data_IF_800448627800
#
_entry.id   IF_800448627800
#
_cell.length_a   1.000
_cell.length_b   1.000
_cell.length_c   1.000
_cell.angle_alpha   90.00
_cell.angle_beta   90.00
_cell.angle_gamma   90.00
#
_symmetry.space_group_name_H-M   'P 1'
#
loop_
_entity.id
_entity.type
_entity.pdbx_description
1 polymer ?
#
# COMPACT_ATOMS: atom_id res chain seq x y z
N UNK A 1 29.04 34.82 -1.63
CA UNK A 1 28.86 33.22 -1.11
C UNK A 1 28.13 33.44 0.45
N UNK A 2 28.33 34.60 1.13
CA UNK A 2 27.45 34.43 2.63
C UNK A 2 25.71 34.55 2.60
N UNK A 3 24.79 34.51 1.64
CA UNK A 3 23.81 35.20 1.40
C UNK A 3 23.14 33.74 1.21
N UNK A 4 23.38 32.69 0.06
CA UNK A 4 22.78 31.45 0.26
C UNK A 4 22.41 30.32 0.95
N UNK A 5 23.39 30.96 2.31
CA UNK A 5 23.51 30.17 3.49
C UNK A 5 22.24 30.00 4.52
N UNK A 6 22.59 32.16 4.17
CA UNK A 6 21.72 32.42 5.48
C UNK A 6 20.13 32.07 4.98
N UNK A 7 19.42 31.79 3.73
CA UNK A 7 17.80 31.20 3.24
C UNK A 7 17.96 30.19 3.13
N UNK A 8 19.23 29.13 3.51
CA UNK A 8 18.49 27.84 3.60
C UNK A 8 18.40 27.86 5.07
N UNK A 9 19.41 28.06 6.04
CA UNK A 9 18.81 28.26 7.68
C UNK A 9 17.26 28.66 7.85
N UNK A 10 17.04 29.97 7.35
CA UNK A 10 15.98 30.60 7.03
C UNK A 10 14.89 29.78 6.96
N UNK A 11 14.99 29.03 5.96
CA UNK A 11 14.09 28.01 5.45
C UNK A 11 13.62 26.25 6.18
N UNK A 12 15.35 26.25 6.79
CA UNK A 12 14.95 24.92 7.72
C UNK A 12 14.27 25.40 8.99
N UNK A 13 14.50 26.44 9.68
CA UNK A 13 13.92 27.14 10.50
C UNK A 13 12.37 27.26 10.48
N UNK A 14 11.95 27.44 9.44
CA UNK A 14 10.50 27.92 8.88
C UNK A 14 9.67 26.74 8.92
N UNK A 15 10.46 25.36 8.29
CA UNK A 15 9.81 24.01 7.91
C UNK A 15 9.83 23.29 9.91
N UNK A 16 11.19 23.02 10.39
CA UNK A 16 10.79 22.92 11.99
C UNK A 16 9.78 24.12 12.74
N UNK A 17 9.80 25.39 12.47
CA UNK A 17 8.46 26.03 13.40
C UNK A 17 6.99 25.56 12.54
N UNK A 18 7.09 25.21 11.43
CA UNK A 18 5.50 24.81 10.95
C UNK A 18 5.28 23.55 11.06
N UNK A 19 6.35 22.72 11.04
CA UNK A 19 5.85 21.02 11.66
C UNK A 19 5.55 21.54 13.43
N UNK A 20 6.40 22.38 14.18
CA UNK A 20 6.08 22.47 15.75
C UNK A 20 4.92 22.97 16.03
N UNK A 21 4.49 23.68 15.03
CA UNK A 21 2.95 24.50 15.15
C UNK A 21 2.03 23.66 14.58
N UNK A 22 2.03 22.57 13.54
CA UNK A 22 1.26 21.61 13.47
C UNK A 22 1.43 20.61 14.38
N UNK A 23 1.74 20.04 15.09
CA UNK A 23 2.06 19.17 16.53
C UNK A 23 1.49 19.76 17.72
N UNK A 24 1.41 20.81 17.80
CA UNK A 24 0.78 21.80 19.03
C UNK A 24 -0.85 22.17 18.73
N UNK A 25 -1.24 22.19 17.16
CA UNK A 25 -2.64 22.01 16.67
C UNK A 25 -3.05 20.41 17.13
N UNK A 26 -2.30 19.64 16.90
CA UNK A 26 -2.70 18.48 17.28
C UNK A 26 -3.02 17.79 19.00
N UNK A 27 -2.55 18.87 19.58
CA UNK A 27 -2.15 18.50 20.89
C UNK A 27 -3.42 19.08 21.71
N UNK A 28 -4.48 19.80 20.86
CA UNK A 28 -5.16 21.43 21.49
C UNK A 28 -6.70 20.18 21.48
N UNK A 29 -6.87 19.33 21.66
CA UNK A 29 -8.24 18.78 22.21
C UNK A 29 -8.41 18.92 23.53
N UNK A 30 -8.72 20.01 24.17
CA UNK A 30 -9.08 19.90 25.99
C UNK A 30 -10.11 19.58 25.54
N UNK A 31 -10.73 18.24 26.04
CA UNK A 31 -12.14 18.12 25.89
C UNK A 31 -13.29 18.90 26.72
N UNK A 32 -13.91 19.57 26.80
CA UNK A 32 -14.67 20.08 27.41
C UNK A 32 -15.83 19.02 28.38
N UNK A 33 -16.07 19.37 29.84
CA UNK A 33 -16.60 19.02 30.51
C UNK A 33 -18.02 18.30 29.69
N UNK A 34 -19.29 17.31 30.09
CA UNK A 34 -19.99 17.21 29.38
C UNK A 34 -20.96 18.39 30.08
N UNK A 35 -21.59 19.22 29.15
CA UNK A 35 -22.48 20.31 29.71
C UNK A 35 -24.25 19.57 29.86
N UNK A 36 -24.94 19.41 30.85
CA UNK A 36 -25.95 19.45 31.12
C UNK A 36 -26.82 20.74 31.37
N UNK A 37 -27.64 20.78 30.34
CA UNK A 37 -28.24 22.19 30.24
C UNK A 37 -29.80 21.69 30.83
N UNK A 38 -30.60 22.20 31.43
CA UNK A 38 -31.91 21.83 31.74
C UNK A 38 -32.66 22.62 30.94
N UNK A 39 -33.83 22.60 30.60
CA UNK A 39 -34.77 22.93 29.53
C UNK A 39 -36.01 23.57 29.88
N UNK A 40 -36.85 22.78 30.95
CA UNK A 40 -37.76 22.99 31.45
C UNK A 40 -38.05 23.48 32.49
N UNK A 41 -39.05 24.60 32.55
CA UNK A 41 -38.92 24.72 34.35
C UNK A 41 -39.61 23.93 35.50
N UNK A 42 -40.25 22.98 34.64
CA UNK A 42 -40.96 22.22 35.96
C UNK A 42 -39.71 20.95 36.26
N UNK A 43 -38.17 21.04 35.73
CA UNK A 43 -37.08 20.24 36.22
C UNK A 43 -36.10 21.34 36.79
N UNK A 44 -35.58 20.75 37.77
CA UNK A 44 -34.16 21.44 38.45
C UNK A 44 -33.13 20.61 38.96
N UNK A 45 -31.47 21.03 38.48
CA UNK A 45 -30.64 20.14 39.24
C UNK A 45 -30.70 20.18 40.68
N UNK A 46 -30.59 19.14 41.28
CA UNK A 46 -30.79 19.17 42.62
C UNK A 46 -28.81 18.63 43.16
N UNK A 47 -28.12 18.01 42.59
CA UNK A 47 -26.76 17.67 42.33
C UNK A 47 -26.47 17.16 41.69
N UNK A 48 -25.32 17.73 41.15
CA UNK A 48 -24.27 16.94 40.40
C UNK A 48 -22.76 16.24 41.27
N UNK A 49 -22.28 15.32 40.82
CA UNK A 49 -21.09 14.38 40.95
C UNK A 49 -19.95 14.12 39.70
N UNK A 50 -18.86 13.65 40.10
CA UNK A 50 -18.06 13.27 38.87
C UNK A 50 -16.99 12.59 39.28
N UNK A 51 -16.70 11.27 38.82
CA UNK A 51 -15.96 10.51 39.28
C UNK A 51 -15.56 9.50 38.00
N UNK A 52 -14.19 9.83 37.81
CA UNK A 52 -13.19 8.58 36.39
C UNK A 52 -14.29 8.85 35.06
N UNK A 53 -14.38 9.81 34.64
CA UNK A 53 -15.18 10.34 33.40
C UNK A 53 -16.82 10.09 33.68
N UNK A 54 -17.08 9.57 34.54
CA UNK A 54 -18.69 9.67 34.66
C UNK A 54 -19.13 10.23 35.26
N UNK A 55 -20.44 11.23 35.19
CA UNK A 55 -20.80 12.11 35.77
C UNK A 55 -22.43 11.69 36.18
N UNK A 56 -23.10 11.79 37.72
CA UNK A 56 -23.98 11.84 38.02
C UNK A 56 -24.84 13.02 37.91
N UNK A 57 -26.04 12.91 37.54
CA UNK A 57 -26.80 14.06 37.56
C UNK A 57 -28.04 13.74 38.27
N UNK A 58 -28.45 14.51 38.95
CA UNK A 58 -29.84 14.19 40.02
C UNK A 58 -30.86 15.54 39.49
N UNK A 59 -31.80 15.23 39.06
CA UNK A 59 -32.76 16.57 38.78
C UNK A 59 -34.20 15.69 39.44
N UNK A 60 -34.93 17.21 40.10
CA UNK A 60 -35.71 17.22 40.49
C UNK A 60 -36.94 17.33 39.38
N UNK A 61 -37.97 17.14 39.49
CA UNK A 61 -39.00 17.75 38.66
C UNK A 61 -40.59 17.55 39.63
N UNK A 62 -41.09 18.76 39.17
CA UNK A 62 -42.07 19.15 40.18
C UNK A 62 -43.32 19.18 39.59
N UNK A 63 -44.39 18.11 39.25
CA UNK A 63 -45.30 18.31 38.56
C UNK A 63 -46.71 18.93 39.54
N UNK A 64 -47.61 20.37 38.97
CA UNK A 64 -48.58 20.99 39.49
C UNK A 64 -49.84 19.35 39.55
N UNK A 65 -50.68 19.96 40.73
CA UNK A 65 -51.53 18.93 40.93
C UNK A 65 -53.07 19.17 40.07
N UNK A 66 -53.10 17.60 39.30
CA UNK A 66 -54.57 17.73 38.29
C UNK A 66 -53.87 17.78 36.94
N UNK A 67 -52.57 17.90 36.75
CA UNK A 67 -51.94 17.77 35.85
C UNK A 67 -50.81 16.95 34.96
N UNK A 68 -50.72 16.91 33.70
CA UNK A 68 -49.99 15.62 32.98
C UNK A 68 -48.50 16.17 32.70
N UNK A 69 -47.87 15.96 32.56
CA UNK A 69 -46.23 16.13 31.63
C UNK A 69 -46.40 15.06 30.54
N UNK A 70 -46.31 15.34 29.53
CA UNK A 70 -46.40 14.53 27.85
C UNK A 70 -45.33 14.64 27.22
N UNK A 71 -44.29 13.96 27.56
CA UNK A 71 -43.46 14.09 26.68
C UNK A 71 -42.30 15.16 26.65
N UNK A 72 -42.30 15.81 27.63
CA UNK A 72 -41.88 17.09 28.36
C UNK A 72 -40.22 16.86 28.37
N UNK A 73 -39.27 18.04 27.41
CA UNK A 73 -37.71 17.86 27.14
C UNK A 73 -37.37 18.40 28.57
N UNK A 74 -37.23 17.70 29.26
CA UNK A 74 -36.30 17.96 30.82
C UNK A 74 -35.33 18.69 31.01
N UNK A 75 -34.43 18.10 29.99
CA UNK A 75 -32.75 18.30 29.95
C UNK A 75 -32.19 17.38 29.11
N UNK A 76 -30.82 18.28 28.39
CA UNK A 76 -30.00 17.90 27.33
C UNK A 76 -28.63 17.89 27.94
N UNK A 77 -27.79 16.62 26.97
CA UNK A 77 -26.32 16.85 27.54
C UNK A 77 -25.71 16.42 26.12
N UNK A 78 -24.72 17.71 25.65
CA UNK A 78 -24.02 17.56 24.80
C UNK A 78 -22.74 17.01 24.61
N UNK A 79 -21.85 16.16 23.87
CA UNK A 79 -20.64 15.98 23.67
C UNK A 79 -20.35 14.99 24.54
N UNK A 80 -21.49 14.29 25.20
CA UNK A 80 -21.42 12.62 25.91
C UNK A 80 -22.33 11.63 25.85
N UNK A 81 -22.56 10.34 25.76
CA UNK A 81 -23.48 9.29 26.11
C UNK A 81 -24.15 9.12 27.65
N UNK A 82 -25.51 9.20 26.98
CA UNK A 82 -26.05 8.64 28.72
C UNK A 82 -25.71 7.35 28.67
N UNK A 83 -25.80 6.60 29.98
CA UNK A 83 -25.45 5.20 30.02
C UNK A 83 -26.62 4.79 30.90
N UNK A 84 -27.20 5.85 31.40
CA UNK A 84 -28.38 5.04 32.05
C UNK A 84 -29.28 6.99 32.43
N UNK A 85 -30.69 6.40 32.19
CA UNK A 85 -31.93 7.32 32.92
C UNK A 85 -32.69 6.56 33.91
N UNK A 86 -32.74 7.11 34.67
CA UNK A 86 -34.39 6.63 35.91
C UNK A 86 -34.97 7.71 36.51
N UNK A 87 -36.21 7.45 36.26
CA UNK A 87 -36.82 8.01 37.23
C UNK A 87 -37.31 7.30 38.29
N UNK A 88 -37.95 7.91 39.51
CA UNK A 88 -38.94 7.38 40.62
C UNK A 88 -40.18 6.97 40.58
N UNK A 89 -40.80 8.10 39.76
CA UNK A 89 -42.03 7.98 39.81
C UNK A 89 -42.52 8.12 38.52
N UNK A 90 -42.44 8.90 37.40
CA UNK A 90 -43.08 9.36 35.99
C UNK A 90 -41.75 8.26 34.91
N UNK A 91 -41.89 8.15 33.93
CA UNK A 91 -41.35 7.65 32.80
C UNK A 91 -40.80 8.57 32.37
N UNK A 92 -39.12 7.64 31.77
CA UNK A 92 -37.80 8.59 31.13
C UNK A 92 -37.50 8.39 30.02
N UNK A 93 -37.52 8.94 28.62
CA UNK A 93 -36.77 8.41 27.74
C UNK A 93 -35.83 9.48 26.89
N UNK A 94 -34.80 8.39 27.16
CA UNK A 94 -33.47 9.21 25.93
C UNK A 94 -33.96 9.45 24.53
N UNK A 95 -33.93 10.80 24.07
CA UNK A 95 -33.90 11.12 22.54
C UNK A 95 -33.03 12.18 21.98
N UNK A 96 -32.30 11.06 21.02
CA UNK A 96 -31.15 11.99 20.11
C UNK A 96 -30.29 10.56 19.66
N UNK A 97 -29.12 11.75 18.63
CA UNK A 97 -28.11 10.84 18.12
C UNK A 97 -26.75 11.81 17.64
N UNK A 98 -25.90 11.38 17.48
CA UNK A 98 -24.68 11.88 17.27
C UNK A 98 -24.04 12.39 18.04
N UNK A 99 -24.12 14.05 18.53
CA UNK A 99 -23.39 14.95 19.80
C UNK A 99 -24.24 15.45 20.79
N UNK A 100 -25.61 14.67 20.67
CA UNK A 100 -26.94 15.35 21.78
C UNK A 100 -27.30 14.49 22.19
N UNK A 101 -27.71 14.71 23.56
CA UNK A 101 -29.06 13.29 23.49
C UNK A 101 -30.15 14.33 25.01
N UNK A 102 -31.25 14.05 24.49
CA UNK A 102 -32.21 14.70 25.28
C UNK A 102 -32.97 13.65 26.29
N UNK A 103 -33.46 14.33 27.38
CA UNK A 103 -34.68 13.54 28.34
C UNK A 103 -35.76 13.89 28.09
N UNK A 104 -36.61 13.14 27.55
CA UNK A 104 -38.40 13.68 27.64
C UNK A 104 -38.84 12.70 29.42
N UNK A 105 -39.86 13.55 29.88
CA UNK A 105 -40.42 13.05 30.42
C UNK A 105 -41.77 12.89 30.79
N UNK A 106 -42.75 11.79 31.32
CA UNK A 106 -43.77 11.70 30.74
C UNK A 106 -44.17 10.93 32.30
N UNK A 107 -45.11 11.94 33.05
CA UNK A 107 -45.73 11.91 34.37
C UNK A 107 -47.52 12.19 34.45
N UNK A 108 -48.44 11.57 34.64
CA UNK A 108 -49.76 12.00 34.97
C UNK A 108 -50.00 12.25 36.49
N UNK A 109 -50.41 13.36 37.02
CA UNK A 109 -50.31 14.01 38.41
C UNK A 109 -51.69 14.13 38.70
N UNK A 110 -52.88 12.93 38.87
CA UNK A 110 -54.33 12.92 39.39
C UNK A 110 -54.51 13.33 41.18
N UNK A 111 -53.52 13.76 41.34
CA UNK A 111 -53.35 13.86 43.02
C UNK A 111 -54.16 15.82 43.07
N UNK A 112 -54.27 16.12 44.06
CA UNK A 112 -54.81 17.05 44.54
C UNK A 112 -53.38 18.40 44.88
N UNK A 113 -52.24 17.67 45.41
CA UNK A 113 -51.23 18.58 45.68
C UNK A 113 -49.99 18.23 44.57
N UNK A 114 -48.78 18.85 44.87
CA UNK A 114 -47.45 18.74 43.94
C UNK A 114 -46.99 17.43 44.24
N UNK A 115 -47.00 16.59 42.86
CA UNK A 115 -45.50 15.72 43.43
C UNK A 115 -44.57 16.18 43.26
N UNK A 116 -43.41 15.72 43.26
CA UNK A 116 -41.47 15.57 43.32
C UNK A 116 -41.39 14.52 42.88
N UNK A 117 -40.68 14.43 41.77
CA UNK A 117 -40.00 12.73 41.42
C UNK A 117 -38.46 13.25 41.45
N UNK A 118 -37.65 12.58 41.49
CA UNK A 118 -36.51 12.79 41.25
C UNK A 118 -35.88 11.14 39.91
N UNK A 119 -35.23 12.32 38.92
CA UNK A 119 -34.51 11.68 38.01
C UNK A 119 -33.08 11.56 38.04
N UNK A 120 -32.46 10.36 38.12
CA UNK A 120 -31.25 9.87 38.23
C UNK A 120 -30.71 9.66 36.55
N UNK A 121 -29.57 10.60 36.38
CA UNK A 121 -28.82 10.50 34.91
C UNK A 121 -27.55 10.10 34.97
N UNK A 122 -26.63 9.07 34.56
CA UNK A 122 -25.31 8.68 34.20
C UNK A 122 -25.33 9.00 32.87
N UNK A 123 -24.24 10.27 32.93
CA UNK A 123 -23.40 10.54 31.80
C UNK A 123 -22.28 9.97 31.95
N UNK A 124 -21.77 9.63 30.66
CA UNK A 124 -20.22 8.37 30.23
C UNK A 124 -19.71 9.50 29.39
N UNK A 125 -18.31 10.38 29.93
CA UNK A 125 -17.12 10.77 28.62
C UNK A 125 -16.95 10.34 27.75
N UNK A 126 -16.63 10.34 26.51
CA UNK A 126 -16.56 9.39 25.26
C UNK A 126 -15.09 9.47 25.43
N UNK A 127 -14.96 8.15 25.35
CA UNK A 127 -13.29 7.95 25.19
C UNK A 127 -12.07 8.69 24.86
N UNK A 128 -11.16 9.63 25.39
CA UNK A 128 -10.47 10.30 24.44
C UNK A 128 -9.82 9.74 23.96
N UNK A 129 -9.84 10.06 22.44
CA UNK A 129 -8.94 9.67 21.50
C UNK A 129 -7.24 9.64 22.14
N UNK A 130 -7.20 9.06 21.55
CA UNK A 130 -5.35 8.22 22.12
C UNK A 130 -4.73 9.26 21.27
N UNK A 131 -3.66 9.73 21.98
CA UNK A 131 -2.37 10.52 21.73
C UNK A 131 -2.02 10.43 20.16
N UNK A 132 -1.90 10.65 19.12
CA UNK A 132 -1.19 9.69 18.09
C UNK A 132 0.12 9.02 18.73
N UNK A 133 0.53 8.08 18.82
CA UNK A 133 1.55 6.85 18.96
C UNK A 133 2.90 7.99 18.82
N UNK A 134 3.63 8.14 20.07
CA UNK A 134 5.05 9.11 19.39
C UNK A 134 5.53 8.06 18.76
N UNK A 135 5.80 7.49 18.21
CA UNK A 135 6.06 6.64 17.20
C UNK A 135 5.58 7.14 15.91
N UNK A 136 4.61 7.87 15.46
CA UNK A 136 3.81 8.45 14.09
C UNK A 136 4.64 9.31 13.70
N UNK A 137 4.81 10.49 15.10
CA UNK A 137 5.66 11.64 14.71
C UNK A 137 6.78 11.65 14.67
N UNK A 138 7.74 10.52 15.59
CA UNK A 138 9.16 10.57 15.51
C UNK A 138 9.29 10.03 13.55
N UNK A 139 8.60 9.25 13.27
CA UNK A 139 8.60 8.91 11.35
C UNK A 139 8.36 9.99 10.55
N UNK A 140 7.36 10.91 10.94
CA UNK A 140 7.26 11.96 10.00
C UNK A 140 8.22 13.21 10.12
N UNK A 141 8.88 13.51 11.49
CA UNK A 141 9.89 13.65 11.81
C UNK A 141 11.38 13.55 10.89
N UNK A 142 11.55 11.94 10.70
CA UNK A 142 12.44 11.41 10.44
C UNK A 142 12.47 11.75 8.87
N UNK A 143 11.17 11.25 8.25
CA UNK A 143 11.25 11.55 7.12
C UNK A 143 11.31 13.16 6.14
N UNK A 144 11.17 13.90 7.12
CA UNK A 144 11.36 15.55 6.60
C UNK A 144 12.92 15.73 6.56
N UNK A 145 13.92 15.21 7.73
CA UNK A 145 15.14 14.87 8.03
C UNK A 145 15.75 14.41 6.31
N UNK A 146 15.39 13.20 6.57
CA UNK A 146 15.64 12.27 5.11
C UNK A 146 15.94 13.03 3.89
N UNK A 147 14.46 13.44 3.42
CA UNK A 147 14.02 14.30 2.23
C UNK A 147 14.44 15.95 2.18
N UNK A 148 15.09 15.86 2.98
CA UNK A 148 15.71 17.22 3.16
C UNK A 148 17.13 17.06 3.02
N UNK A 149 17.72 16.25 3.51
CA UNK A 149 19.04 15.97 3.20
C UNK A 149 19.35 15.60 1.45
N UNK A 150 18.98 14.69 1.59
CA UNK A 150 18.60 14.33 -0.21
C UNK A 150 18.63 15.05 -1.57
N UNK A 151 17.36 16.28 -0.73
CA UNK A 151 17.21 17.45 -1.84
C UNK A 151 17.71 18.51 -1.92
N UNK A 152 18.69 18.89 -0.77
CA UNK A 152 19.07 20.60 -0.19
C UNK A 152 20.71 20.40 -0.28
N UNK A 153 21.38 19.44 0.10
CA UNK A 153 22.74 18.99 0.05
C UNK A 153 23.56 18.30 -1.02
N UNK A 154 24.39 18.76 -1.57
CA UNK A 154 25.30 18.55 -2.46
C UNK A 154 25.65 16.69 -2.46
N UNK A 155 26.10 16.55 -1.43
CA UNK A 155 25.73 15.02 -0.92
C UNK A 155 24.96 14.26 -1.19
N UNK A 156 23.95 14.70 -0.79
CA UNK A 156 22.65 14.05 -0.66
C UNK A 156 22.13 13.94 -1.85
N UNK A 157 22.08 15.04 -2.86
CA UNK A 157 21.57 14.79 -4.33
C UNK A 157 22.69 13.84 -5.20
N UNK A 158 23.72 14.14 -4.59
CA UNK A 158 24.95 12.90 -5.93
C UNK A 158 24.27 11.71 -5.58
N UNK A 159 23.71 11.26 -4.54
CA UNK A 159 23.52 9.91 -3.79
C UNK A 159 22.37 9.32 -4.11
N UNK A 160 21.21 10.44 -4.28
CA UNK A 160 20.01 10.20 -5.11
C UNK A 160 20.45 10.14 -6.49
N UNK A 161 20.94 10.89 -7.07
CA UNK A 161 21.16 10.79 -8.43
C UNK A 161 22.04 9.47 -8.88
N UNK A 162 22.80 9.26 -8.35
CA UNK A 162 23.53 7.45 -8.24
C UNK A 162 22.44 6.58 -8.53
N UNK A 163 21.74 6.69 -7.09
CA UNK A 163 20.47 5.19 -6.62
C UNK A 163 19.47 5.19 -7.80
N UNK A 164 19.17 6.48 -8.40
CA UNK A 164 18.37 6.70 -9.17
C UNK A 164 18.69 6.20 -10.74
N UNK A 165 19.77 6.31 -10.99
CA UNK A 165 20.61 6.44 -12.15
C UNK A 165 21.12 4.80 -12.64
N UNK A 166 21.59 3.97 -11.40
CA UNK A 166 22.18 3.15 -11.35
C UNK A 166 21.26 1.74 -12.16
N UNK A 167 20.36 1.41 -11.96
CA UNK A 167 19.28 0.69 -13.31
C UNK A 167 19.64 1.11 -14.48
N UNK A 168 19.55 2.52 -15.15
CA UNK A 168 19.99 2.63 -16.27
C UNK A 168 21.11 2.75 -16.61
N UNK A 169 22.16 3.09 -15.43
CA UNK A 169 23.43 3.20 -15.84
C UNK A 169 23.71 1.62 -16.24
N UNK A 170 23.67 0.86 -14.98
CA UNK A 170 23.51 -1.14 -15.48
C UNK A 170 22.95 -1.11 -16.87
N UNK A 171 22.09 -0.94 -17.19
CA UNK A 171 21.75 -1.74 -18.57
C UNK A 171 22.29 -0.17 -19.67
N UNK A 172 22.61 0.50 -19.54
CA UNK A 172 23.67 0.96 -20.56
C UNK A 172 24.96 0.68 -20.74
N UNK A 173 25.57 0.24 -19.73
CA UNK A 173 26.77 -0.51 -19.99
C UNK A 173 26.78 -1.89 -20.69
N UNK A 174 25.84 -2.76 -19.97
CA UNK A 174 25.55 -3.60 -20.20
C UNK A 174 25.51 -4.03 -22.28
N UNK A 175 24.77 -2.67 -22.68
CA UNK A 175 24.63 -2.93 -24.15
C UNK A 175 25.99 -2.25 -25.05
N UNK A 176 26.95 -1.24 -24.41
CA UNK A 176 27.70 -1.01 -24.62
C UNK A 176 29.00 -2.25 -25.07
N UNK A 177 28.98 -3.34 -24.10
CA UNK A 177 29.91 -4.57 -24.04
C UNK A 177 29.66 -5.24 -25.06
N UNK A 178 27.98 -5.24 -25.51
CA UNK A 178 28.03 -6.24 -26.85
C UNK A 178 28.45 -5.48 -28.05
N UNK A 179 28.24 -4.68 -27.94
CA UNK A 179 28.27 -3.87 -28.99
C UNK A 179 30.35 -3.44 -29.64
N UNK A 180 30.94 -3.81 -28.48
CA UNK A 180 33.02 -3.38 -28.82
C UNK A 180 33.08 -4.61 -29.26
N UNK A 181 32.36 -5.39 -29.88
CA UNK A 181 32.54 -6.53 -30.83
C UNK A 181 32.12 -6.99 -31.91
N UNK A 182 32.60 -6.65 -33.22
CA UNK A 182 31.72 -6.60 -34.45
C UNK A 182 31.39 -8.12 -34.69
N UNK A 183 32.25 -9.19 -33.82
CA UNK A 183 32.23 -10.49 -34.37
C UNK A 183 31.02 -11.12 -33.84
N UNK A 184 30.51 -10.45 -32.15
CA UNK A 184 29.70 -10.72 -31.46
C UNK A 184 28.27 -10.15 -31.75
N UNK A 185 28.84 -8.70 -32.84
CA UNK A 185 27.39 -8.32 -33.09
C UNK A 185 26.76 -9.40 -34.09
N UNK A 186 27.61 -9.54 -34.80
CA UNK A 186 27.04 -10.86 -36.51
C UNK A 186 26.74 -11.68 -35.48
N UNK A 187 27.13 -12.74 -34.87
CA UNK A 187 26.78 -13.60 -34.22
C UNK A 187 25.60 -13.43 -33.23
N UNK A 188 25.07 -12.41 -33.16
CA UNK A 188 23.60 -12.06 -32.23
C UNK A 188 22.91 -11.61 -33.40
N UNK A 189 23.04 -10.79 -34.20
CA UNK A 189 22.27 -10.72 -35.64
C UNK A 189 22.17 -12.35 -36.32
N UNK A 190 22.85 -12.59 -36.50
CA UNK A 190 22.56 -14.19 -37.32
C UNK A 190 21.66 -14.75 -36.18
N UNK A 191 21.84 -14.77 -35.06
CA UNK A 191 20.74 -15.47 -33.93
C UNK A 191 19.52 -15.01 -34.24
N UNK A 192 19.11 -13.55 -33.86
CA UNK A 192 18.00 -12.86 -34.81
C UNK A 192 16.92 -13.23 -35.35
N UNK A 193 18.26 -13.58 -36.41
CA UNK A 193 17.46 -14.00 -37.90
C UNK A 193 16.72 -15.66 -37.95
N UNK A 194 17.81 -16.29 -37.15
CA UNK A 194 18.08 -17.50 -36.97
C UNK A 194 17.99 -18.19 -35.57
N UNK A 195 16.95 -17.85 -35.06
CA UNK A 195 16.98 -18.50 -34.03
C UNK A 195 16.97 -19.88 -33.71
N UNK A 196 17.70 -20.81 -32.53
CA UNK A 196 18.08 -22.16 -32.46
C UNK A 196 18.98 -22.58 -33.34
N UNK A 197 20.05 -21.75 -33.33
CA UNK A 197 21.63 -22.68 -34.26
C UNK A 197 22.25 -23.53 -33.58
N UNK A 198 22.86 -24.26 -33.64
CA UNK A 198 24.07 -24.85 -33.12
C UNK A 198 25.28 -23.86 -33.22
N UNK A 199 26.41 -24.47 -32.48
CA UNK A 199 27.68 -23.59 -32.63
C UNK A 199 28.28 -23.64 -33.72
N UNK A 200 27.96 -25.22 -34.51
CA UNK A 200 29.04 -25.29 -36.10
C UNK A 200 28.21 -24.50 -37.11
N UNK A 201 26.59 -24.55 -37.03
CA UNK A 201 25.92 -23.55 -37.61
C UNK A 201 26.27 -22.20 -37.44
N UNK A 202 26.47 -21.43 -36.70
CA UNK A 202 26.42 -20.24 -36.18
C UNK A 202 28.22 -20.12 -37.08
N UNK A 203 29.31 -20.91 -36.53
CA UNK A 203 30.45 -20.84 -36.99
C UNK A 203 30.66 -21.07 -38.45
N UNK A 204 30.00 -21.55 -39.09
CA UNK A 204 30.03 -21.66 -40.78
C UNK A 204 29.18 -20.66 -41.13
N UNK A 205 28.15 -20.36 -40.61
CA UNK A 205 27.17 -19.19 -41.56
C UNK A 205 28.02 -17.59 -41.15
N UNK A 206 28.55 -17.50 -40.31
CA UNK A 206 29.21 -15.97 -39.25
C UNK A 206 30.60 -15.82 -40.21
N UNK A 207 31.35 -16.75 -39.94
CA UNK A 207 32.81 -17.24 -40.57
C UNK A 207 33.70 -16.71 -39.49
N UNK A 208 32.84 -16.56 -38.20
CA UNK A 208 33.66 -16.69 -37.01
C UNK A 208 34.10 -18.85 -36.67
N UNK A 209 35.45 -18.64 -35.98
CA UNK A 209 35.97 -19.77 -35.74
C UNK A 209 35.20 -20.28 -34.88
N UNK A 210 35.21 -21.61 -34.23
CA UNK A 210 34.42 -22.21 -33.74
C UNK A 210 34.62 -21.91 -32.10
N UNK A 211 35.93 -21.43 -31.75
CA UNK A 211 36.81 -21.38 -30.72
C UNK A 211 36.32 -20.00 -30.05
N UNK A 212 35.90 -19.32 -31.30
CA UNK A 212 35.53 -17.68 -31.17
C UNK A 212 33.71 -17.73 -30.79
N UNK A 213 33.60 -18.62 -31.45
CA UNK A 213 31.95 -18.25 -31.27
C UNK A 213 31.51 -18.78 -29.63
N UNK A 214 32.15 -19.82 -29.39
CA UNK A 214 31.99 -20.41 -28.04
C UNK A 214 32.46 -19.36 -27.00
N UNK A 215 33.36 -18.39 -27.29
CA UNK A 215 33.49 -17.44 -26.10
C UNK A 215 32.42 -16.27 -26.31
N UNK A 216 32.31 -16.07 -27.55
CA UNK A 216 31.09 -14.64 -27.78
C UNK A 216 30.11 -14.95 -27.36
N UNK A 217 29.44 -17.17 -27.53
CA UNK A 217 28.07 -16.98 -27.05
C UNK A 217 28.11 -17.23 -25.41
N UNK A 218 29.22 -17.36 -25.03
CA UNK A 218 29.50 -17.40 -23.51
C UNK A 218 29.12 -15.97 -22.91
N UNK A 219 29.93 -14.80 -23.40
CA UNK A 219 29.35 -13.77 -22.75
C UNK A 219 27.93 -13.17 -22.75
N UNK A 220 27.48 -13.50 -24.56
CA UNK A 220 26.06 -13.14 -24.68
C UNK A 220 25.14 -13.51 -23.65
N UNK A 221 25.22 -15.17 -23.42
CA UNK A 221 24.57 -15.68 -22.09
C UNK A 221 24.93 -15.30 -21.00
N UNK A 222 25.86 -14.69 -20.43
CA UNK A 222 26.07 -14.34 -19.21
C UNK A 222 25.41 -12.91 -19.15
N UNK A 223 25.66 -12.05 -20.28
CA UNK A 223 24.80 -10.88 -20.44
C UNK A 223 23.07 -11.08 -20.69
N UNK A 224 22.86 -12.67 -20.91
CA UNK A 224 20.98 -12.25 -20.85
C UNK A 224 20.47 -12.04 -22.69
N UNK A 225 21.97 -11.89 -23.54
CA UNK A 225 21.00 -12.00 -24.95
C UNK A 225 20.92 -12.98 -25.30
N UNK A 226 21.45 -14.00 -25.29
CA UNK A 226 21.10 -15.63 -25.86
C UNK A 226 20.73 -16.48 -24.10
N UNK A 227 19.76 -17.57 -24.81
CA UNK A 227 19.59 -18.93 -24.11
C UNK A 227 20.17 -20.20 -24.38
N UNK A 228 20.75 -20.91 -24.29
CA UNK A 228 21.05 -22.59 -24.58
C UNK A 228 20.10 -23.25 -24.34
N UNK A 229 19.63 -24.60 -25.39
CA UNK A 229 18.96 -25.38 -24.49
C UNK A 229 19.47 -26.93 -25.48
N UNK A 230 19.80 -27.64 -24.87
CA UNK A 230 20.79 -29.24 -25.20
C UNK A 230 19.20 -29.70 -25.88
N UNK A 231 20.06 -30.44 -26.79
CA UNK A 231 19.07 -31.43 -27.81
C UNK A 231 19.68 -32.60 -28.25
N UNK A 232 19.48 -33.95 -27.38
CA UNK A 232 20.37 -34.56 -27.24
C UNK A 232 22.03 -34.35 -27.65
N UNK A 233 22.91 -34.57 -29.04
CA UNK A 233 24.02 -34.29 -28.97
C UNK A 233 24.34 -32.50 -29.30
N UNK A 234 22.84 -31.74 -29.80
CA UNK A 234 23.25 -30.64 -30.30
C UNK A 234 23.47 -29.62 -29.16
N UNK A 235 24.25 -28.30 -28.76
CA UNK A 235 23.72 -27.11 -27.93
C UNK A 235 23.23 -26.18 -29.39
N UNK A 236 22.27 -25.68 -28.85
CA UNK A 236 21.22 -25.16 -29.49
C UNK A 236 21.12 -23.82 -28.96
N UNK A 237 21.68 -22.67 -29.46
CA UNK A 237 21.41 -21.01 -28.88
C UNK A 237 20.42 -20.42 -29.71
N UNK A 238 19.65 -19.77 -28.92
CA UNK A 238 18.36 -18.63 -29.55
C UNK A 238 18.62 -17.34 -28.75
N UNK A 239 18.18 -16.15 -28.85
CA UNK A 239 17.69 -15.14 -28.73
C UNK A 239 17.20 -14.99 -27.42
N UNK A 240 17.05 -14.85 -25.83
CA UNK A 240 16.38 -14.34 -25.66
C UNK A 240 14.87 -13.88 -25.76
N UNK A 241 13.93 -14.19 -24.94
CA UNK A 241 12.62 -13.73 -25.29
C UNK A 241 11.84 -14.35 -26.61
N UNK A 242 12.65 -15.16 -27.50
CA UNK A 242 12.30 -15.83 -28.67
C UNK A 242 11.39 -17.03 -28.05
N UNK A 243 9.87 -17.02 -28.09
CA UNK A 243 9.28 -18.15 -27.79
C UNK A 243 9.64 -19.69 -28.51
N UNK A 244 9.29 -20.68 -28.27
CA UNK A 244 9.52 -21.95 -27.99
C UNK A 244 9.23 -22.70 -29.41
N UNK A 245 8.47 -22.37 -29.96
CA UNK A 245 7.76 -22.71 -31.18
C UNK A 245 8.58 -22.01 -32.69
N UNK A 246 9.13 -20.83 -32.23
CA UNK A 246 9.92 -20.17 -33.19
C UNK A 246 11.38 -21.02 -33.36
N UNK A 247 12.13 -21.21 -32.27
CA UNK A 247 13.00 -21.61 -32.32
C UNK A 247 13.69 -23.24 -32.61
N UNK A 248 12.50 -23.50 -31.80
CA UNK A 248 12.23 -25.03 -32.05
C UNK A 248 12.16 -25.40 -33.85
N UNK A 249 11.06 -24.54 -34.37
CA UNK A 249 10.84 -24.86 -35.50
C UNK A 249 11.98 -25.06 -36.54
N UNK A 250 13.18 -23.94 -36.09
CA UNK A 250 13.66 -23.45 -37.07
C UNK A 250 15.29 -24.43 -37.16
N UNK A 251 15.70 -24.62 -35.16
CA UNK A 251 16.08 -25.87 -35.75
C UNK A 251 16.00 -27.66 -36.23
N UNK A 252 14.74 -27.72 -35.77
CA UNK A 252 13.91 -29.01 -36.43
C UNK A 252 14.51 -28.99 -38.16
N UNK A 253 14.08 -27.71 -38.62
CA UNK A 253 14.25 -28.15 -40.29
C UNK A 253 15.87 -27.59 -40.69
N UNK A 254 16.37 -26.97 -40.12
CA UNK A 254 17.86 -26.65 -40.53
C UNK A 254 18.84 -27.31 -40.36
N UNK A 255 18.77 -27.88 -38.52
CA UNK A 255 19.83 -29.20 -38.43
C UNK A 255 19.92 -30.62 -38.13
N UNK A 256 17.63 -30.77 -38.06
CA UNK A 256 17.79 -32.27 -38.35
C UNK A 256 17.10 -32.62 -39.65
N UNK A 257 17.27 -31.51 -41.25
CA UNK A 257 16.27 -31.69 -42.11
C UNK A 257 14.90 -32.21 -41.65
N UNK A 258 14.16 -31.85 -40.36
CA UNK A 258 12.40 -32.01 -40.46
C UNK A 258 11.76 -31.15 -41.26
N UNK A 259 10.89 -31.41 -41.91
CA UNK A 259 9.62 -30.94 -42.41
C UNK A 259 8.32 -30.64 -41.07
N UNK A 260 8.68 -29.39 -40.49
CA UNK A 260 7.82 -28.89 -39.62
C UNK A 260 6.52 -28.26 -40.11
N UNK A 261 5.04 -28.69 -40.02
CA UNK A 261 3.85 -28.17 -40.28
C UNK A 261 3.74 -26.95 -39.37
N UNK A 262 3.02 -26.31 -40.10
CA UNK A 262 2.05 -24.84 -39.30
C UNK A 262 1.56 -25.20 -38.07
N UNK A 263 1.61 -24.48 -36.85
CA UNK A 263 0.95 -25.10 -35.85
C UNK A 263 1.65 -26.79 -35.10
N UNK A 264 2.08 -27.27 -35.72
CA UNK A 264 2.40 -28.22 -34.93
C UNK A 264 3.52 -28.64 -33.94
N UNK A 265 4.22 -27.93 -33.48
CA UNK A 265 4.90 -26.99 -32.77
C UNK A 265 4.12 -26.45 -31.36
N UNK A 266 3.10 -25.79 -32.07
CA UNK A 266 2.07 -25.02 -30.89
C UNK A 266 1.28 -26.82 -30.16
N UNK A 267 0.71 -27.62 -30.80
CA UNK A 267 0.40 -28.49 -30.05
C UNK A 267 1.44 -29.48 -29.24
N UNK A 268 2.28 -29.32 -29.84
CA UNK A 268 3.89 -30.47 -29.23
C UNK A 268 4.28 -29.47 -28.40
N UNK A 269 4.45 -28.51 -27.93
CA UNK A 269 4.81 -27.49 -27.09
C UNK A 269 4.47 -28.07 -25.41
N UNK A 270 3.38 -28.33 -24.75
CA UNK A 270 2.91 -28.93 -23.39
C UNK A 270 3.32 -30.20 -22.98
N UNK A 271 3.59 -31.21 -24.56
CA UNK A 271 4.39 -32.22 -23.81
C UNK A 271 6.06 -31.99 -23.63
N UNK A 272 6.40 -31.06 -24.00
CA UNK A 272 7.93 -30.59 -23.87
C UNK A 272 8.31 -29.43 -23.03
N UNK A 273 7.23 -29.14 -22.31
CA UNK A 273 7.64 -28.07 -21.45
C UNK A 273 8.65 -28.63 -20.22
N UNK A 274 7.91 -29.55 -19.55
CA UNK A 274 9.28 -30.35 -18.77
C UNK A 274 10.78 -30.16 -18.91
N UNK A 275 10.86 -30.67 -20.50
CA UNK A 275 12.21 -30.65 -20.92
C UNK A 275 12.84 -29.30 -21.34
N UNK A 276 11.89 -27.73 -21.65
CA UNK A 276 12.64 -26.95 -21.40
C UNK A 276 12.65 -26.18 -20.84
N UNK A 277 11.71 -26.39 -19.65
CA UNK A 277 12.55 -25.79 -17.52
C UNK A 277 13.60 -26.36 -17.71
N UNK A 278 13.78 -27.45 -17.96
CA UNK A 278 15.59 -28.26 -17.68
C UNK A 278 16.39 -27.91 -18.39
N UNK A 279 15.73 -27.06 -19.73
CA UNK A 279 16.85 -26.82 -20.80
C UNK A 279 17.57 -27.91 -21.64
N UNK A 280 16.61 -29.20 -21.64
CA UNK A 280 16.90 -30.68 -22.14
C UNK A 280 16.28 -31.16 -22.58
N UNK A 281 16.06 -31.55 -24.07
CA UNK A 281 15.44 -32.41 -24.51
C UNK A 281 15.79 -33.45 -25.47
N UNK A 282 15.68 -34.64 -24.65
CA UNK A 282 15.87 -36.08 -25.36
C UNK A 282 15.27 -35.59 -27.06
N UNK A 283 16.40 -36.23 -28.23
CA UNK A 283 16.14 -35.91 -29.65
C UNK A 283 15.48 -37.02 -30.20
N UNK A 284 14.53 -37.93 -29.49
CA UNK A 284 13.71 -38.82 -29.60
C UNK A 284 12.43 -38.36 -29.27
N UNK A 285 12.37 -37.76 -28.04
CA UNK A 285 10.93 -36.67 -27.73
C UNK A 285 10.43 -36.04 -28.10
N UNK A 286 11.60 -35.61 -29.15
CA UNK A 286 11.22 -34.09 -30.13
C UNK A 286 10.62 -34.90 -31.26
N UNK A 287 11.63 -35.68 -32.07
CA UNK A 287 11.42 -36.23 -33.07
C UNK A 287 9.62 -36.87 -33.10
N UNK A 288 9.15 -37.45 -31.78
CA UNK A 288 7.73 -38.02 -31.37
C UNK A 288 7.22 -36.73 -31.14
N UNK A 289 7.31 -35.89 -30.50
CA UNK A 289 6.71 -34.47 -30.94
C UNK A 289 6.12 -33.95 -31.90
N UNK A 290 7.36 -34.47 -32.99
CA UNK A 290 7.00 -33.64 -34.20
C UNK A 290 6.44 -34.38 -35.51
N UNK A 291 6.64 -35.79 -35.30
CA UNK A 291 6.12 -36.77 -36.24
C UNK A 291 4.50 -37.38 -36.16
N UNK A 292 3.99 -36.68 -34.82
CA UNK A 292 2.37 -36.59 -34.20
C UNK A 292 1.48 -36.28 -35.33
#
# INVERSE_FOLDING_TARGET
MKSRTMEKRAFLALLLLLSSLYVAGLYRSEAQPPALVVLSGSATLKSSSSSNGTHLYVLSVRVPPLSKLSEETIACVYNAGIASAKASLGVVEVRGGGDYACLTYTFDNRGLGYVEDTVSLVVVEPPRAASPPVAEVAVAVAAVAATSYLTLTESGRQKLFAALSAPVAYYVAKREDVLRSEKRVRILEYLKQNPGASMRRISRETGVSFGEVQWHLSILERLGYVQRVRIGKYTVYYPTGVPAERWLACFAERELGLKVKPGALEKALPSLEEYLAFRQIPLEALRSALGS
#
